data_IF_220565914841
#
_entry.id   IF_220565914841
#
_cell.length_a   1.000
_cell.length_b   1.000
_cell.length_c   1.000
_cell.angle_alpha   90.00
_cell.angle_beta   90.00
_cell.angle_gamma   90.00
#
_symmetry.space_group_name_H-M   'P 1'
#
loop_
_entity.id
_entity.type
_entity.pdbx_description
1 polymer ?
#
# COMPACT_ATOMS: atom_id res chain seq x y z
N UNK A 1 69.98 44.34 -2.55
CA UNK A 1 70.57 43.21 -1.73
C UNK A 1 70.32 42.55 -1.02
N UNK A 2 70.20 40.76 -1.93
CA UNK A 2 70.17 39.63 -1.78
C UNK A 2 68.43 38.91 -1.46
N UNK A 3 67.95 38.04 -2.60
CA UNK A 3 67.15 36.71 -2.49
C UNK A 3 68.12 36.29 -1.89
N UNK A 4 68.06 34.70 -0.97
CA UNK A 4 66.62 33.79 -2.02
C UNK A 4 66.64 32.70 -0.95
N UNK A 5 66.13 31.67 -1.63
CA UNK A 5 65.47 30.21 -1.45
C UNK A 5 64.56 29.80 -0.56
N UNK A 6 63.48 29.82 -0.72
CA UNK A 6 62.70 28.65 -1.04
C UNK A 6 63.35 27.01 -0.27
N UNK A 7 62.59 26.21 0.78
CA UNK A 7 61.94 24.81 0.99
C UNK A 7 60.93 24.81 0.49
N UNK A 8 60.66 23.84 -0.51
CA UNK A 8 59.59 23.09 -0.54
C UNK A 8 59.24 21.65 0.01
N UNK A 9 58.45 21.83 1.05
CA UNK A 9 58.30 20.16 1.67
C UNK A 9 57.26 19.60 1.16
N UNK A 10 57.16 18.27 0.29
CA UNK A 10 56.22 17.44 -0.22
C UNK A 10 55.11 16.52 1.12
N UNK A 11 54.20 16.84 0.42
CA UNK A 11 53.23 15.49 1.24
C UNK A 11 51.90 16.30 0.56
N UNK A 12 51.42 14.76 -0.42
CA UNK A 12 50.41 14.91 -1.05
C UNK A 12 48.91 14.24 0.25
N UNK A 13 48.81 15.03 0.31
CA UNK A 13 47.16 14.54 1.00
C UNK A 13 45.65 14.72 0.50
N UNK A 14 45.90 13.53 -0.46
CA UNK A 14 44.64 12.90 -0.91
C UNK A 14 43.46 13.63 -0.81
N UNK A 15 42.41 13.30 -2.01
CA UNK A 15 41.49 13.74 -2.52
C UNK A 15 40.46 13.04 -1.40
N UNK A 16 39.11 14.09 -1.30
CA UNK A 16 38.02 13.86 -0.59
C UNK A 16 37.01 14.39 -1.53
N UNK A 17 36.52 13.96 -2.59
CA UNK A 17 35.16 14.03 -3.60
C UNK A 17 34.24 13.83 -2.68
N UNK A 18 33.73 14.07 -1.95
CA UNK A 18 32.45 14.05 -1.30
C UNK A 18 31.52 13.61 -2.46
N UNK A 19 30.64 12.39 -3.22
CA UNK A 19 29.83 12.49 -3.77
C UNK A 19 28.28 12.44 -3.10
N UNK A 20 27.94 13.52 -3.10
CA UNK A 20 26.13 13.55 -2.25
C UNK A 20 25.41 13.07 -3.11
N UNK A 21 25.41 11.78 -3.41
CA UNK A 21 24.48 11.07 -4.42
C UNK A 21 23.31 11.36 -3.63
N UNK A 22 22.63 12.09 -3.37
CA UNK A 22 20.90 12.46 -3.26
C UNK A 22 20.04 10.71 -3.43
N UNK A 23 20.09 9.90 -2.86
CA UNK A 23 18.89 8.95 -3.05
C UNK A 23 17.23 9.56 -3.11
N UNK A 24 17.59 10.32 -4.55
CA UNK A 24 15.27 10.13 -4.43
C UNK A 24 14.69 9.00 -3.94
N UNK A 25 14.01 8.84 -2.55
CA UNK A 25 12.96 7.55 -2.14
C UNK A 25 12.18 8.24 -2.69
N UNK A 26 11.49 7.63 -3.99
CA UNK A 26 10.40 8.27 -4.15
C UNK A 26 9.33 6.96 -4.04
N UNK A 27 9.28 6.87 -2.69
CA UNK A 27 7.90 6.90 -1.94
C UNK A 27 6.84 6.88 -2.88
N UNK A 28 6.02 5.82 -3.23
CA UNK A 28 4.56 6.04 -3.79
C UNK A 28 3.90 5.19 -2.55
N UNK A 29 3.61 6.12 -1.79
CA UNK A 29 3.00 6.44 -0.63
C UNK A 29 1.44 5.58 -0.59
N UNK A 30 0.52 5.01 -0.26
CA UNK A 30 -0.61 5.22 -0.11
C UNK A 30 -1.48 6.17 0.26
N UNK A 31 -1.14 7.16 -1.10
CA UNK A 31 -2.20 8.60 -0.66
C UNK A 31 -3.20 8.08 0.71
N UNK A 32 -3.64 9.09 1.22
CA UNK A 32 -5.29 8.71 2.11
C UNK A 32 -5.80 9.57 1.05
N UNK A 33 -6.29 8.55 -0.06
CA UNK A 33 -7.36 8.75 -1.19
C UNK A 33 -8.50 9.46 -0.37
N UNK A 34 -9.29 10.06 -1.24
CA UNK A 34 -10.90 10.46 -0.87
C UNK A 34 -11.60 9.33 -0.74
N UNK A 35 -12.02 8.99 0.18
CA UNK A 35 -13.01 7.91 -0.27
C UNK A 35 -14.54 8.16 -0.35
N UNK A 36 -15.33 8.03 -1.15
CA UNK A 36 -16.45 7.92 -1.79
C UNK A 36 -17.09 6.77 -0.86
N UNK A 37 -18.43 7.17 -0.59
CA UNK A 37 -19.84 6.07 0.31
C UNK A 37 -19.18 4.78 -0.29
N UNK A 38 -19.42 3.76 0.09
CA UNK A 38 -19.35 2.32 -0.23
C UNK A 38 -20.85 2.33 -0.89
N UNK A 39 -20.86 1.38 -2.49
CA UNK A 39 -22.31 1.53 -3.07
C UNK A 39 -23.17 0.21 -1.74
N UNK A 40 -24.45 1.12 -2.65
CA UNK A 40 -25.51 0.30 -1.70
C UNK A 40 -25.33 -1.20 -1.97
N UNK A 41 -25.09 -1.62 -2.99
CA UNK A 41 -25.31 -2.99 -3.45
C UNK A 41 -24.18 -4.10 -2.69
N UNK A 42 -23.22 -3.30 -2.36
CA UNK A 42 -22.00 -4.55 -1.63
C UNK A 42 -22.79 -5.09 -0.04
N UNK A 43 -22.38 -6.28 -0.03
CA UNK A 43 -22.61 -6.89 1.39
C UNK A 43 -21.93 -6.23 2.57
N UNK A 44 -22.27 -6.56 3.40
CA UNK A 44 -21.91 -6.06 4.86
C UNK A 44 -20.20 -6.11 4.88
N UNK A 45 -19.88 -7.66 4.62
CA UNK A 45 -18.52 -7.07 4.59
C UNK A 45 -18.69 -8.76 4.09
N UNK A 46 -16.99 -8.76 3.20
CA UNK A 46 -16.43 -9.70 2.43
C UNK A 46 -15.60 -10.72 3.00
N UNK A 47 -15.80 -11.80 3.18
CA UNK A 47 -15.25 -13.22 3.34
C UNK A 47 -14.35 -13.65 2.98
N UNK A 48 -13.13 -14.71 3.42
CA UNK A 48 -12.07 -15.41 2.94
C UNK A 48 -13.13 -16.36 2.07
N UNK A 49 -12.63 -17.14 0.76
CA UNK A 49 -13.20 -18.25 0.38
C UNK A 49 -12.70 -19.46 1.51
N UNK A 50 -12.07 -19.46 2.04
CA UNK A 50 -11.33 -20.32 3.34
C UNK A 50 -11.80 -20.18 4.42
N UNK A 51 -12.99 -21.09 5.40
CA UNK A 51 -13.51 -20.87 6.47
C UNK A 51 -12.03 -20.50 7.57
N UNK A 52 -11.10 -21.12 7.70
CA UNK A 52 -9.66 -21.36 8.39
C UNK A 52 -9.76 -20.04 8.70
N UNK A 53 -9.49 -18.90 7.86
CA UNK A 53 -9.32 -17.71 8.09
C UNK A 53 -9.96 -16.87 8.43
N UNK A 54 -10.77 -16.82 9.22
CA UNK A 54 -12.04 -16.33 9.91
C UNK A 54 -12.26 -16.58 11.84
N UNK A 55 -11.86 -15.90 12.64
CA UNK A 55 -11.63 -16.41 13.72
C UNK A 55 -13.17 -16.05 14.36
N UNK A 56 -13.76 -17.25 14.93
CA UNK A 56 -14.77 -17.34 15.39
C UNK A 56 -15.51 -17.57 17.04
N UNK A 57 -14.64 -16.63 17.48
CA UNK A 57 -15.48 -15.64 18.90
C UNK A 57 -15.19 -14.20 18.03
N UNK A 58 -14.51 -13.80 17.26
CA UNK A 58 -14.54 -12.29 17.26
C UNK A 58 -14.95 -12.01 16.10
N UNK A 59 -15.35 -12.79 15.16
CA UNK A 59 -16.05 -12.66 13.52
C UNK A 59 -15.22 -11.52 12.67
N UNK A 60 -13.37 -11.90 13.39
CA UNK A 60 -12.48 -10.92 12.31
C UNK A 60 -11.42 -12.41 11.60
N UNK A 61 -10.89 -11.28 10.53
CA UNK A 61 -10.09 -12.37 9.68
C UNK A 61 -8.78 -12.68 10.27
N UNK A 62 -8.23 -14.05 9.91
CA UNK A 62 -7.04 -14.28 10.45
C UNK A 62 -6.08 -14.04 10.09
N UNK A 63 -5.57 -13.32 9.78
CA UNK A 63 -3.86 -12.72 9.39
C UNK A 63 -3.51 -11.43 10.08
N UNK A 64 -1.92 -11.01 9.52
CA UNK A 64 -1.94 -9.59 10.66
C UNK A 64 -1.51 -8.57 9.64
N UNK A 65 -2.30 -8.42 8.54
CA UNK A 65 -2.12 -8.08 7.20
C UNK A 65 -3.89 -8.29 6.29
N UNK A 66 -3.77 -7.58 5.39
CA UNK A 66 -4.76 -7.41 4.52
C UNK A 66 -4.75 -9.18 3.33
N UNK A 67 -6.07 -10.32 3.65
CA UNK A 67 -5.97 -11.19 2.66
C UNK A 67 -5.99 -10.89 1.61
N UNK A 68 -5.37 -11.94 0.53
CA UNK A 68 -4.85 -11.56 -0.54
C UNK A 68 -6.52 -11.62 -1.79
N UNK A 69 -7.58 -12.64 -1.04
CA UNK A 69 -8.20 -13.25 -1.79
C UNK A 69 -9.57 -13.00 -0.85
N UNK A 70 -10.49 -12.24 -1.13
CA UNK A 70 -11.85 -12.04 -0.45
C UNK A 70 -13.34 -12.47 -1.44
N UNK A 71 -14.24 -12.84 -1.12
CA UNK A 71 -15.46 -13.24 -1.70
C UNK A 71 -16.47 -12.49 -0.75
N UNK A 72 -17.99 -12.24 -1.87
CA UNK A 72 -19.18 -12.09 -1.27
C UNK A 72 -19.94 -13.28 -0.80
N UNK A 73 -20.35 -13.30 0.55
CA UNK A 73 -20.98 -14.64 1.20
C UNK A 73 -22.02 -14.36 0.34
N UNK A 74 -22.60 -13.42 -0.28
CA UNK A 74 -24.23 -13.76 -1.27
C UNK A 74 -23.78 -14.01 -2.49
N UNK A 75 -22.94 -13.75 -3.25
CA UNK A 75 -23.31 -13.80 -4.99
C UNK A 75 -21.35 -14.62 -5.09
N UNK A 76 -20.91 -15.03 -4.10
CA UNK A 76 -19.37 -15.64 -4.75
C UNK A 76 -18.54 -15.14 -5.55
N UNK A 77 -18.81 -13.36 -5.82
CA UNK A 77 -17.91 -12.90 -6.73
C UNK A 77 -16.46 -12.55 -5.53
N UNK A 78 -15.52 -12.60 -6.40
CA UNK A 78 -13.88 -12.99 -5.66
C UNK A 78 -13.52 -11.36 -6.06
N UNK A 79 -12.72 -11.26 -4.60
CA UNK A 79 -11.86 -9.64 -5.06
C UNK A 79 -10.78 -9.96 -4.69
N UNK A 80 -9.69 -9.40 -5.15
CA UNK A 80 -8.27 -9.58 -5.21
C UNK A 80 -7.31 -8.04 -4.72
N UNK A 81 -6.85 -8.25 -3.51
CA UNK A 81 -5.85 -7.25 -3.26
C UNK A 81 -4.82 -6.69 -4.47
N UNK A 82 -5.30 -5.34 -3.64
CA UNK A 82 -4.14 -4.92 -5.04
C UNK A 82 -3.32 -3.96 -4.38
N UNK A 83 -3.63 -3.16 -3.05
CA UNK A 83 -2.80 -2.58 -1.92
C UNK A 83 -3.00 -2.36 -0.82
N UNK A 84 -2.24 -2.51 0.20
CA UNK A 84 -2.61 -2.32 2.03
C UNK A 84 -1.71 -1.33 2.49
N UNK A 85 -2.33 -0.75 3.37
CA UNK A 85 -1.07 0.21 4.41
C UNK A 85 -2.61 0.25 5.19
N UNK A 86 -1.76 0.40 6.71
CA UNK A 86 -2.54 0.28 7.93
C UNK A 86 -3.36 -0.31 8.51
N UNK A 87 -3.90 -1.58 7.87
CA UNK A 87 -5.14 -2.33 8.24
C UNK A 87 -6.09 -2.25 7.08
N UNK A 88 -5.75 -1.55 5.84
CA UNK A 88 -6.74 -0.84 5.24
C UNK A 88 -6.56 -1.87 3.71
N UNK A 89 -7.34 -2.42 2.96
CA UNK A 89 -7.09 -2.81 1.52
C UNK A 89 -7.75 -2.24 0.58
N UNK A 90 -7.08 -1.71 -0.60
CA UNK A 90 -8.00 -1.82 -1.63
C UNK A 90 -8.02 -2.83 -2.31
N UNK A 91 -8.99 -3.57 -2.71
CA UNK A 91 -9.44 -4.37 -3.64
C UNK A 91 -9.67 -3.85 -4.98
N UNK A 92 -9.36 -4.84 -6.10
CA UNK A 92 -10.02 -4.81 -7.80
C UNK A 92 -11.26 -5.80 -7.95
N UNK A 93 -12.36 -5.09 -8.07
CA UNK A 93 -13.88 -6.15 -8.75
C UNK A 93 -13.79 -6.32 -9.69
N UNK A 94 -14.76 -7.30 -10.02
CA UNK A 94 -14.59 -7.62 -11.64
C UNK A 94 -15.79 -6.13 -12.33
N UNK A 95 -15.30 -5.56 -13.49
CA UNK A 95 -15.95 -4.49 -13.90
C UNK A 95 -17.72 -4.45 -13.60
N UNK A 96 -17.50 -3.29 -13.38
CA UNK A 96 -19.61 -2.93 -12.77
C UNK A 96 -19.78 -3.57 -11.93
N UNK A 97 -19.46 -4.65 -11.03
CA UNK A 97 -19.50 -4.98 -9.91
C UNK A 97 -19.99 -4.00 -8.57
N UNK A 98 -20.98 -4.12 -8.17
CA UNK A 98 -21.04 -2.75 -7.30
C UNK A 98 -21.45 -1.54 -7.58
N UNK A 99 -21.58 -1.17 -8.82
CA UNK A 99 -21.74 0.06 -9.34
C UNK A 99 -20.11 0.70 -9.48
N UNK A 100 -18.67 -0.23 -9.36
CA UNK A 100 -17.62 0.20 -9.36
C UNK A 100 -16.76 -0.19 -10.32
N UNK A 101 -16.39 1.65 -11.17
CA UNK A 101 -16.17 1.04 -12.32
C UNK A 101 -14.18 0.61 -12.95
N UNK A 102 -13.85 0.48 -13.86
CA UNK A 102 -12.75 0.01 -13.89
C UNK A 102 -11.32 0.24 -13.37
N UNK A 103 -11.25 1.48 -12.88
CA UNK A 103 -10.60 3.12 -12.55
C UNK A 103 -10.83 3.06 -10.91
N UNK A 104 -11.56 2.03 -10.67
CA UNK A 104 -11.82 2.15 -9.02
C UNK A 104 -11.73 0.84 -8.27
N UNK A 105 -11.07 1.07 -6.70
CA UNK A 105 -11.24 -0.17 -6.05
C UNK A 105 -12.16 -0.35 -4.71
N UNK A 106 -12.49 -1.48 -3.96
CA UNK A 106 -13.15 -1.28 -2.84
C UNK A 106 -12.03 -1.24 -1.71
N UNK A 107 -12.65 0.16 -1.24
CA UNK A 107 -11.80 -0.24 0.27
C UNK A 107 -11.97 -0.93 1.22
N UNK A 108 -11.40 -1.49 1.72
CA UNK A 108 -12.13 -2.63 2.53
C UNK A 108 -11.08 -2.15 4.27
N UNK A 109 -11.46 -2.70 5.30
CA UNK A 109 -11.15 -2.72 6.72
C UNK A 109 -10.27 -3.92 6.92
N UNK A 110 -9.37 -4.18 6.59
CA UNK A 110 -8.75 -5.71 6.93
C UNK A 110 -9.14 -6.84 8.10
N UNK A 111 -9.21 -6.23 8.91
CA UNK A 111 -9.82 -6.76 10.63
C UNK A 111 -10.89 -7.91 9.98
N UNK A 112 -11.80 -7.00 9.24
CA UNK A 112 -13.22 -7.64 9.30
C UNK A 112 -13.79 -7.79 7.81
N UNK A 113 -13.38 -7.23 6.82
CA UNK A 113 -14.10 -7.35 5.55
C UNK A 113 -14.77 -6.12 5.19
N UNK A 114 -14.93 -5.28 6.33
CA UNK A 114 -16.16 -4.66 5.87
C UNK A 114 -15.49 -3.68 5.06
N UNK A 115 -17.08 -3.05 4.24
CA UNK A 115 -16.65 -2.20 3.37
C UNK A 115 -16.89 -0.98 3.77
N UNK A 116 -15.41 -0.02 3.23
CA UNK A 116 -15.51 1.45 3.92
C UNK A 116 -15.81 2.25 2.88
N UNK A 117 -15.49 1.67 1.63
CA UNK A 117 -15.79 2.92 0.54
C UNK A 117 -15.13 2.69 -1.09
N UNK A 118 -15.33 3.07 -1.89
CA UNK A 118 -14.38 3.31 -3.23
C UNK A 118 -13.43 4.66 -3.59
N UNK A 119 -12.55 4.06 -4.02
CA UNK A 119 -11.25 5.06 -3.78
C UNK A 119 -10.85 4.97 -5.72
N UNK A 120 -10.10 5.92 -6.23
CA UNK A 120 -9.70 5.43 -7.12
C UNK A 120 -8.37 4.62 -7.34
N UNK A 121 -8.06 4.02 -8.52
CA UNK A 121 -6.95 3.12 -8.47
C UNK A 121 -5.75 3.70 -8.70
#
# INVERSE_FOLDING_TARGET
>A
MASPTTKLNRTPLALIALVAAACNVSGSGFQSAPISPAPVTTPLRFLPPDASKIDTPAGTLVDDGCLSLLADPLSGIRLTLVRSENGVGDYAVPGGAYGVSNDQLLRLDCNTGAVLGVVRR
#
